data_IF_605513928186
#
_entry.id   IF_605513928186
#
_cell.length_a   1.000
_cell.length_b   1.000
_cell.length_c   1.000
_cell.angle_alpha   90.00
_cell.angle_beta   90.00
_cell.angle_gamma   90.00
#
_symmetry.space_group_name_H-M   'P 1'
#
loop_
_entity.id
_entity.type
_entity.pdbx_description
1 polymer ?
#
# COMPACT_ATOMS: atom_id res chain seq x y z
N UNK A 1 11.82 -3.60 13.34
CA UNK A 1 12.64 -3.45 12.15
C UNK A 1 12.70 -2.49 11.52
N UNK A 2 13.43 -1.53 11.31
CA UNK A 2 13.62 -0.06 10.59
C UNK A 2 13.78 -0.74 8.79
N UNK A 3 12.15 -0.06 8.48
CA UNK A 3 12.27 -0.91 6.88
C UNK A 3 12.70 0.81 5.91
N UNK A 4 13.51 0.56 5.54
CA UNK A 4 13.89 1.60 4.08
C UNK A 4 13.32 1.07 3.07
N UNK A 5 12.41 2.19 2.30
CA UNK A 5 12.00 2.03 0.75
C UNK A 5 11.84 3.00 0.10
N UNK A 6 11.45 3.37 -1.29
CA UNK A 6 11.93 4.75 -2.02
C UNK A 6 11.41 4.02 -3.06
N UNK A 7 10.75 5.02 -3.92
CA UNK A 7 10.16 4.66 -5.67
C UNK A 7 10.97 4.00 -6.54
N UNK A 8 10.98 4.23 -7.81
CA UNK A 8 11.73 3.31 -8.88
C UNK A 8 12.53 5.07 -8.88
N UNK A 9 12.28 6.22 -8.84
CA UNK A 9 12.57 7.38 -9.90
C UNK A 9 13.31 8.12 -8.33
N UNK A 10 13.46 7.54 -7.22
CA UNK A 10 14.24 8.45 -6.20
C UNK A 10 12.87 9.56 -5.85
N UNK A 11 12.21 9.77 -6.33
CA UNK A 11 11.40 11.19 -6.07
C UNK A 11 10.66 11.20 -4.84
N UNK A 12 10.21 9.64 -3.93
CA UNK A 12 9.74 9.42 -3.17
C UNK A 12 10.93 8.18 -1.69
N UNK A 13 10.63 8.99 -0.57
CA UNK A 13 11.36 7.72 0.24
C UNK A 13 11.00 7.56 1.26
N UNK A 14 11.05 6.67 1.89
CA UNK A 14 10.42 6.32 2.90
C UNK A 14 11.33 5.21 4.36
N UNK A 15 10.86 5.84 5.50
CA UNK A 15 11.31 4.72 6.21
C UNK A 15 10.32 4.53 7.57
N UNK A 16 9.94 3.18 7.87
CA UNK A 16 9.01 2.48 8.88
C UNK A 16 9.81 1.61 9.48
N UNK A 17 8.90 1.25 10.73
CA UNK A 17 9.18 -0.01 11.64
C UNK A 17 8.33 -0.57 11.35
N UNK A 18 8.78 -1.95 11.26
CA UNK A 18 7.40 -3.40 10.81
C UNK A 18 7.89 -4.33 12.34
N UNK A 19 7.19 -4.71 12.99
CA UNK A 19 7.44 -5.74 14.18
C UNK A 19 7.67 -6.84 13.71
N UNK A 20 7.27 -7.61 12.53
CA UNK A 20 7.30 -8.57 11.98
C UNK A 20 7.33 -8.67 10.17
N UNK A 21 9.06 -7.88 9.76
CA UNK A 21 9.29 -7.80 8.48
C UNK A 21 9.56 -8.97 7.73
N UNK A 22 9.47 -10.19 8.07
CA UNK A 22 9.11 -11.58 8.03
C UNK A 22 8.27 -12.14 9.14
N UNK A 23 7.20 -13.31 8.75
CA UNK A 23 6.90 -13.63 7.28
C UNK A 23 5.57 -12.32 6.95
N UNK A 24 6.26 -12.11 5.21
CA UNK A 24 5.42 -11.41 4.03
C UNK A 24 4.15 -11.55 3.98
N UNK A 25 3.17 -11.00 3.70
CA UNK A 25 1.51 -11.38 2.99
C UNK A 25 1.88 -11.32 1.44
N UNK A 26 1.27 -12.85 1.07
CA UNK A 26 1.51 -12.55 -0.84
C UNK A 26 -0.14 -12.55 -0.73
N UNK A 27 -0.79 -11.19 -1.79
CA UNK A 27 -2.69 -11.26 -1.58
C UNK A 27 -2.59 -11.30 -2.98
N UNK A 28 -3.50 -11.92 -3.64
CA UNK A 28 -3.80 -12.86 -4.83
C UNK A 28 -5.43 -11.68 -5.13
N UNK A 29 -5.68 -10.89 -4.76
CA UNK A 29 -6.99 -10.43 -4.76
C UNK A 29 -6.95 -9.21 -6.12
N UNK A 30 -8.22 -9.27 -6.86
CA UNK A 30 -8.09 -8.76 -8.14
C UNK A 30 -7.17 -7.27 -8.17
N UNK A 31 -7.44 -6.66 -7.08
CA UNK A 31 -6.90 -4.78 -6.77
C UNK A 31 -5.37 -5.01 -6.88
N UNK A 32 -5.02 -6.20 -5.59
CA UNK A 32 -3.62 -6.04 -5.37
C UNK A 32 -2.99 -6.76 -6.26
N UNK A 33 -3.59 -7.39 -7.46
CA UNK A 33 -2.90 -7.96 -8.67
C UNK A 33 -2.77 -6.80 -9.61
N UNK A 34 -4.06 -6.15 -9.96
CA UNK A 34 -3.52 -5.52 -11.06
C UNK A 34 -2.74 -3.51 -10.39
N UNK A 35 -2.64 -3.12 -9.19
CA UNK A 35 -1.68 -2.30 -8.82
C UNK A 35 -0.55 -2.52 -8.47
N UNK A 36 -0.57 -3.47 -7.99
CA UNK A 36 0.83 -4.17 -7.66
C UNK A 36 1.98 -4.87 -7.53
N UNK A 37 1.25 -6.17 -8.21
CA UNK A 37 1.16 -7.20 -8.22
C UNK A 37 1.50 -7.96 -9.89
N UNK A 38 2.70 -6.92 -10.57
CA UNK A 38 3.55 -7.76 -11.67
C UNK A 38 3.42 -9.54 -12.15
N UNK A 39 3.77 -9.74 -10.89
CA UNK A 39 3.80 -11.37 -10.75
C UNK A 39 2.70 -12.31 -10.31
N UNK A 40 1.49 -11.23 -10.57
CA UNK A 40 0.20 -11.94 -10.38
C UNK A 40 0.07 -12.13 -8.69
N UNK A 41 0.84 -11.37 -8.06
CA UNK A 41 0.48 -10.76 -6.35
C UNK A 41 1.07 -10.30 -6.28
N UNK A 42 0.62 -8.85 -5.50
CA UNK A 42 1.29 -8.08 -4.05
C UNK A 42 1.95 -8.88 -2.98
N UNK A 43 3.45 -8.49 -2.93
CA UNK A 43 3.74 -8.94 -1.49
C UNK A 43 3.42 -7.38 -0.81
N UNK A 44 3.05 -7.90 0.61
CA UNK A 44 2.94 -6.69 1.85
C UNK A 44 3.50 -6.84 2.52
N UNK A 45 4.10 -5.82 3.44
CA UNK A 45 4.95 -6.16 5.15
C UNK A 45 4.16 -5.09 5.58
N UNK A 46 3.91 -5.78 6.81
CA UNK A 46 3.47 -4.85 7.61
C UNK A 46 4.12 -3.41 8.47
N UNK A 47 3.67 -2.62 8.77
CA UNK A 47 4.42 -1.36 9.33
C UNK A 47 3.81 -0.81 9.94
N UNK A 48 4.28 -0.33 11.00
CA UNK A 48 3.72 0.68 12.12
C UNK A 48 3.36 2.08 11.57
N UNK A 49 2.54 2.35 10.86
CA UNK A 49 2.06 4.14 10.58
C UNK A 49 2.72 4.60 11.26
N UNK A 50 2.59 4.36 12.71
CA UNK A 50 2.83 5.74 13.33
C UNK A 50 4.49 6.05 13.50
N UNK A 51 5.03 5.26 12.96
CA UNK A 51 6.38 5.84 13.13
C UNK A 51 7.19 5.87 11.07
N UNK A 52 5.78 5.57 9.90
CA UNK A 52 6.52 6.14 9.00
C UNK A 52 6.84 7.75 8.75
N UNK A 53 8.10 7.75 8.34
CA UNK A 53 8.42 9.00 7.91
C UNK A 53 8.58 8.92 6.24
N UNK A 54 8.09 10.21 5.98
CA UNK A 54 8.32 10.35 4.42
C UNK A 54 9.18 11.57 3.36
N UNK A 55 9.74 11.47 2.62
CA UNK A 55 10.17 12.84 2.09
C UNK A 55 9.89 12.57 0.64
N UNK A 56 9.12 13.57 -0.09
CA UNK A 56 8.82 14.07 -1.44
C UNK A 56 7.09 13.50 -1.08
N UNK A 57 6.51 14.18 -0.04
CA UNK A 57 4.67 13.46 -0.06
C UNK A 57 4.15 14.55 -1.23
N UNK A 58 4.99 15.80 -1.55
CA UNK A 58 4.07 16.17 -3.07
C UNK A 58 3.95 14.95 -4.44
N UNK A 59 5.09 13.82 -4.41
CA UNK A 59 5.04 13.52 -5.28
C UNK A 59 4.57 12.12 -5.09
N UNK A 60 3.40 12.12 -3.78
CA UNK A 60 2.28 10.78 -3.87
C UNK A 60 1.07 11.32 -4.48
N UNK A 61 0.75 10.48 -5.01
CA UNK A 61 -1.02 10.21 -5.34
C UNK A 61 -2.20 8.99 -4.65
N UNK A 62 -3.12 9.18 -4.03
CA UNK A 62 -3.69 8.32 -3.86
C UNK A 62 -4.97 7.31 -4.43
N UNK A 63 -4.55 6.32 -4.21
CA UNK A 63 -6.42 5.48 -5.46
C UNK A 63 -7.02 5.03 -4.71
N UNK A 64 -7.73 4.75 -4.64
CA UNK A 64 -8.90 4.07 -3.57
C UNK A 64 -9.63 3.05 -4.51
N UNK A 65 -9.58 1.53 -4.40
CA UNK A 65 -10.62 0.59 -5.33
C UNK A 65 -11.71 0.53 -4.88
N UNK A 66 -12.19 0.42 -5.96
CA UNK A 66 -14.16 -0.25 -6.18
C UNK A 66 -13.56 -1.29 -5.81
N UNK A 67 -14.84 -1.83 -4.93
CA UNK A 67 -15.43 -3.07 -4.29
C UNK A 67 -16.32 -3.45 -4.73
N UNK A 68 -17.04 -4.37 -5.36
CA UNK A 68 -18.17 -5.45 -5.36
C UNK A 68 -18.02 -6.63 -4.59
N UNK A 69 -18.97 -6.12 -3.40
CA UNK A 69 -19.59 -7.30 -2.54
C UNK A 69 -20.48 -8.07 -2.83
N UNK A 70 -20.81 -9.29 -2.78
CA UNK A 70 -22.37 -9.96 -3.36
C UNK A 70 -23.34 -9.52 -2.78
N UNK A 71 -22.92 -8.93 -1.84
CA UNK A 71 -24.92 -8.29 -1.06
C UNK A 71 -24.53 -6.99 -0.74
N UNK A 72 -23.69 -6.02 -1.50
CA UNK A 72 -23.62 -4.24 -2.08
C UNK A 72 -24.71 -4.19 -3.51
N UNK A 73 -25.33 -3.07 -3.50
CA UNK A 73 -26.66 -3.46 -4.35
C UNK A 73 -25.56 -2.45 -5.64
N UNK A 74 -24.28 -1.82 -5.44
CA UNK A 74 -23.90 -1.40 -5.98
C UNK A 74 -22.24 -1.46 -6.15
N UNK A 75 -21.12 -1.17 -6.97
CA UNK A 75 -19.50 -1.07 -6.46
C UNK A 75 -19.65 -0.13 -5.08
N UNK A 76 -19.10 -0.68 -3.87
CA UNK A 76 -18.85 0.47 -2.94
C UNK A 76 -17.03 1.13 -3.13
N UNK A 77 -16.95 2.36 -2.57
CA UNK A 77 -15.48 2.56 -2.59
C UNK A 77 -14.51 2.06 -1.59
N UNK A 78 -13.60 0.98 -1.56
CA UNK A 78 -12.37 0.97 -0.31
C UNK A 78 -12.14 2.30 0.35
N UNK A 79 -12.35 2.21 1.97
CA UNK A 79 -10.91 3.03 2.63
C UNK A 79 -9.68 3.43 2.32
N UNK A 80 -9.32 1.84 2.21
CA UNK A 80 -7.40 1.63 1.82
C UNK A 80 -7.38 2.74 0.48
N UNK A 81 -6.55 3.56 1.24
CA UNK A 81 -5.72 4.22 0.36
C UNK A 81 -4.30 3.80 0.30
N UNK A 82 -4.12 3.43 -1.61
CA UNK A 82 -2.91 3.01 -2.20
C UNK A 82 -2.03 4.25 -2.63
N UNK A 83 -1.10 4.34 -2.21
CA UNK A 83 -0.19 4.99 -2.14
C UNK A 83 1.01 4.77 -3.09
N UNK A 84 1.35 5.88 -4.22
CA UNK A 84 2.09 5.43 -5.61
C UNK A 84 2.68 6.73 -6.06
N UNK A 85 4.05 6.80 -6.80
CA UNK A 85 4.54 7.47 -6.92
C UNK A 85 4.14 8.33 -8.12
N UNK A 86 3.35 8.91 -8.56
CA UNK A 86 2.91 10.31 -9.61
C UNK A 86 3.79 10.14 -10.90
N UNK A 87 4.78 10.20 -10.89
CA UNK A 87 6.15 9.96 -11.98
C UNK A 87 6.62 8.83 -12.53
N UNK A 88 6.49 7.51 -11.30
CA UNK A 88 7.03 6.49 -12.02
C UNK A 88 5.50 5.16 -11.45
N UNK A 89 4.39 5.13 -11.38
CA UNK A 89 3.57 4.77 -11.31
C UNK A 89 4.27 3.53 -10.08
N UNK A 90 5.69 3.13 -9.08
CA UNK A 90 5.48 2.54 -8.17
C UNK A 90 4.65 2.83 -7.05
N UNK A 91 4.05 1.37 -6.81
CA UNK A 91 3.14 1.29 -5.76
C UNK A 91 3.91 1.37 -4.27
N UNK A 92 3.82 1.98 -3.40
CA UNK A 92 4.61 2.85 -2.43
C UNK A 92 4.12 1.37 -1.09
N UNK A 93 2.76 2.25 -0.20
CA UNK A 93 2.28 1.31 0.69
C UNK A 93 0.59 1.58 0.24
N UNK A 94 -0.12 0.78 1.27
CA UNK A 94 -1.55 0.88 1.26
C UNK A 94 -1.65 0.88 3.27
N UNK A 95 -2.62 2.50 3.22
CA UNK A 95 -3.04 2.57 4.21
C UNK A 95 -4.53 2.45 4.17
N UNK A 96 -5.53 1.61 5.35
CA UNK A 96 -6.73 1.05 5.41
C UNK A 96 -7.14 1.84 7.08
N UNK A 97 -8.02 2.83 7.19
CA UNK A 97 -8.16 2.78 8.40
C UNK A 97 -9.33 2.23 9.09
N UNK A 98 -9.95 1.08 8.39
CA UNK A 98 -10.46 0.02 9.38
C UNK A 98 -9.56 -1.04 9.89
N UNK A 99 -8.47 -0.86 9.40
CA UNK A 99 -7.30 -1.64 9.84
C UNK A 99 -6.34 -0.69 10.92
N UNK A 100 -6.65 0.01 12.14
CA UNK A 100 -5.56 1.19 12.21
C UNK A 100 -4.39 0.16 13.27
N UNK A 101 -4.69 -1.13 13.36
CA UNK A 101 -3.30 -2.19 14.67
C UNK A 101 -3.40 -3.26 13.68
N UNK A 102 -2.87 -2.95 12.36
CA UNK A 102 -2.07 -4.34 11.81
C UNK A 102 -0.58 -4.54 12.11
N UNK A 103 -0.29 -5.08 13.28
CA UNK A 103 1.14 -5.16 13.91
C UNK A 103 1.54 -6.09 13.00
#
# INVERSE_FOLDING_TARGET
>A
MLLLGSCHCGAVHFSVNSLHPYPYMRCYCSICRKTAGASGYAINLAGDNTTLKVEGEENIAVYRAKVQNPEDPEPIQSEGERRFCRHCGSCLWVYDPSYPDVD
#
